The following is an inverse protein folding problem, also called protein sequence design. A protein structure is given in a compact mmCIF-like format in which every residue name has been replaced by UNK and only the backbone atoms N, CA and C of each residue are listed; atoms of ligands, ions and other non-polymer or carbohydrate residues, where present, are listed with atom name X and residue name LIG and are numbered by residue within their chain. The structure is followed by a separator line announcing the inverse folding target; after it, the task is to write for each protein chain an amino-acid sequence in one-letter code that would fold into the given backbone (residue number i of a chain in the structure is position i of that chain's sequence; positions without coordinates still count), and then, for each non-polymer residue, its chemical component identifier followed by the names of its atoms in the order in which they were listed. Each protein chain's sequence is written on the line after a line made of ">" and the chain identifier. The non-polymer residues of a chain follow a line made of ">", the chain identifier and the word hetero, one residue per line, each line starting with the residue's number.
data_IF_117854234981
#
_entry.id   IF_117854234981
#
_cell.length_a   1.000
_cell.length_b   1.000
_cell.length_c   1.000
_cell.angle_alpha   90.00
_cell.angle_beta   90.00
_cell.angle_gamma   90.00
#
_symmetry.space_group_name_H-M   'P 1'
#
loop_
_entity.id
_entity.type
_entity.pdbx_description
1 polymer ?
#
# COMPACT_ATOMS: atom_id res chain seq x y z
N UNK A 1 -18.72 9.63 -7.33
CA UNK A 1 -17.46 8.54 -7.53
C UNK A 1 -17.98 7.54 -6.35
N UNK A 2 -18.49 6.45 -6.80
CA UNK A 2 -18.87 5.70 -5.97
C UNK A 2 -17.71 5.05 -4.94
N UNK A 3 -17.42 4.99 -3.70
CA UNK A 3 -16.78 5.07 -2.84
C UNK A 3 -16.59 3.87 -2.95
N UNK A 4 -15.35 2.72 -2.67
CA UNK A 4 -15.22 1.15 -2.19
C UNK A 4 -16.01 0.99 -0.86
N UNK A 5 -16.53 -0.19 -0.94
CA UNK A 5 -17.34 -0.41 0.95
C UNK A 5 -16.70 -0.38 1.89
N UNK A 6 -16.41 -0.36 2.69
CA UNK A 6 -16.25 -0.40 4.18
C UNK A 6 -15.36 -1.70 4.02
N UNK A 7 -16.08 -2.92 4.04
CA UNK A 7 -16.05 -4.13 3.98
C UNK A 7 -15.03 -4.60 3.23
N UNK A 8 -14.82 -4.23 2.01
CA UNK A 8 -14.03 -4.62 0.80
C UNK A 8 -12.68 -4.04 0.84
N UNK A 9 -12.74 -2.44 1.46
CA UNK A 9 -11.72 -2.01 1.63
C UNK A 9 -11.06 -2.67 3.28
N UNK A 10 -11.21 -3.28 4.07
CA UNK A 10 -10.93 -4.07 4.68
C UNK A 10 -10.04 -5.60 4.36
N UNK A 11 -10.84 -6.00 3.63
CA UNK A 11 -9.99 -7.22 2.93
C UNK A 11 -9.23 -7.02 1.68
N UNK A 12 -9.05 -5.55 1.16
CA UNK A 12 -8.22 -5.05 0.00
C UNK A 12 -6.71 -5.36 0.81
N UNK A 13 -7.03 -4.39 2.40
CA UNK A 13 -6.34 -4.33 3.08
C UNK A 13 -5.46 -5.54 3.70
N UNK A 14 -6.19 -6.72 4.21
CA UNK A 14 -6.12 -8.18 4.56
C UNK A 14 -5.14 -8.49 3.27
N UNK A 15 -5.25 -8.35 1.75
CA UNK A 15 -5.06 -9.24 0.96
C UNK A 15 -3.50 -8.65 1.02
N UNK A 16 -3.37 -7.43 0.86
CA UNK A 16 -2.30 -6.54 0.29
C UNK A 16 -1.35 -6.95 1.73
N UNK A 17 -1.13 -7.14 2.86
CA UNK A 17 -0.47 -7.29 3.50
C UNK A 17 0.00 -9.30 3.39
N UNK A 18 -0.93 -9.94 2.93
CA UNK A 18 -0.62 -11.17 2.43
C UNK A 18 0.42 -11.10 1.12
N UNK A 19 0.55 -10.34 0.00
CA UNK A 19 1.05 -10.23 -1.20
C UNK A 19 2.61 -9.24 -0.24
N UNK A 20 2.72 -8.60 0.68
CA UNK A 20 3.21 -7.94 1.11
C UNK A 20 4.32 -9.16 1.78
N UNK A 21 3.99 -9.63 2.64
CA UNK A 21 4.36 -10.97 3.20
C UNK A 21 5.31 -11.77 1.94
N UNK A 22 4.50 -12.10 0.82
CA UNK A 22 5.43 -13.31 0.22
C UNK A 22 6.28 -12.03 -0.95
N UNK A 23 5.96 -11.31 -0.80
CA UNK A 23 7.21 -10.02 -1.82
C UNK A 23 8.06 -10.06 -1.17
N UNK A 24 8.62 -10.06 -0.03
CA UNK A 24 10.02 -10.16 1.08
C UNK A 24 10.58 -8.55 0.24
N UNK A 25 9.93 -7.63 0.29
CA UNK A 25 10.95 -5.96 0.01
C UNK A 25 11.87 -5.84 1.44
N UNK A 26 12.67 -6.71 1.02
CA UNK A 26 13.67 -5.47 2.10
C UNK A 26 14.08 -4.39 1.59
N UNK A 27 13.91 -3.67 2.49
CA UNK A 27 13.47 -1.72 2.57
C UNK A 27 15.47 -1.19 2.91
N UNK A 28 16.05 -2.02 3.44
CA UNK A 28 16.92 -1.64 4.34
C UNK A 28 18.14 -1.27 3.44
N UNK A 29 18.20 -1.78 2.33
CA UNK A 29 19.30 -1.51 1.33
C UNK A 29 19.13 -0.29 0.52
N UNK A 30 18.32 0.44 0.26
CA UNK A 30 18.12 1.20 -0.65
C UNK A 30 18.05 2.29 -0.20
N UNK A 31 19.00 3.29 -0.86
CA UNK A 31 19.07 4.66 -0.37
C UNK A 31 17.32 5.57 -1.07
N UNK A 32 16.99 6.49 -0.54
CA UNK A 32 15.58 6.85 -0.43
C UNK A 32 15.87 7.81 -1.98
N UNK A 33 15.30 6.94 -3.04
CA UNK A 33 14.81 8.42 -4.42
C UNK A 33 14.00 9.20 -4.57
N UNK A 34 13.90 10.22 -5.06
CA UNK A 34 12.87 11.07 -5.55
C UNK A 34 12.32 10.89 -6.92
N UNK A 35 13.49 9.88 -7.66
CA UNK A 35 12.88 10.16 -8.77
C UNK A 35 11.76 8.97 -9.33
N UNK A 36 11.46 8.40 -8.25
CA UNK A 36 9.82 7.43 -8.82
C UNK A 36 11.09 5.77 -9.21
N UNK A 37 11.80 5.56 -8.94
CA UNK A 37 12.78 4.49 -9.48
C UNK A 37 13.36 3.72 -8.68
N UNK A 38 13.05 3.65 -7.52
CA UNK A 38 13.75 2.77 -6.34
C UNK A 38 12.58 1.06 -7.11
N UNK A 39 13.25 -0.03 -6.05
CA UNK A 39 12.47 -1.02 -6.31
C UNK A 39 11.74 -1.32 -5.53
N UNK A 40 11.42 0.02 -4.26
CA UNK A 40 10.04 0.11 -3.62
C UNK A 40 9.16 0.50 -4.73
N UNK A 41 8.99 1.99 -5.22
CA UNK A 41 8.15 2.21 -6.05
C UNK A 41 7.72 1.31 -7.16
N UNK A 42 8.83 0.20 -7.85
CA UNK A 42 8.44 -0.36 -8.60
C UNK A 42 6.99 -1.64 -8.21
N UNK A 43 7.39 -2.15 -6.77
CA UNK A 43 6.89 -2.74 -6.26
C UNK A 43 5.55 -2.49 -6.28
N UNK A 44 5.55 -1.09 -5.46
CA UNK A 44 4.19 -0.40 -5.10
C UNK A 44 3.55 -0.44 -6.33
N UNK A 45 3.88 0.10 -7.63
CA UNK A 45 3.04 -0.10 -8.56
C UNK A 45 2.47 -1.59 -9.29
N UNK A 46 3.33 -2.56 -9.15
CA UNK A 46 3.20 -3.65 -8.94
C UNK A 46 2.15 -4.55 -8.80
N UNK A 47 2.27 -4.37 -7.08
CA UNK A 47 1.34 -4.84 -6.32
C UNK A 47 -0.15 -4.11 -6.17
N UNK A 48 -0.16 -2.66 -6.82
CA UNK A 48 -1.56 -1.53 -6.60
C UNK A 48 -2.21 -2.25 -8.02
N UNK A 49 -0.94 -2.12 -9.46
CA UNK A 49 -1.76 -3.05 -10.83
C UNK A 49 -2.51 -4.23 -10.54
N UNK A 50 -1.74 -5.43 -9.63
CA UNK A 50 -1.92 -6.36 -9.43
C UNK A 50 -3.55 -6.67 -8.30
N UNK A 51 -3.36 -5.51 -7.59
CA UNK A 51 -4.71 -5.60 -6.88
C UNK A 51 -5.67 -5.19 -7.29
N UNK A 52 -5.69 -4.18 -7.95
CA UNK A 52 -6.76 -4.13 -9.02
C UNK A 52 -7.46 -4.25 -10.25
N UNK A 53 -6.26 -5.58 -10.98
CA UNK A 53 -6.73 -6.64 -11.64
C UNK A 53 -7.43 -7.68 -10.48
N UNK A 54 -6.75 -8.07 -9.56
CA UNK A 54 -7.66 -8.78 -8.52
C UNK A 54 -8.73 -8.49 -8.36
N UNK A 55 -9.15 -7.52 -7.73
CA UNK A 55 -10.36 -6.61 -6.94
C UNK A 55 -11.60 -6.65 -7.99
N UNK A 56 -11.28 -5.67 -9.08
CA UNK A 56 -11.81 -5.56 -10.27
C UNK A 56 -13.59 -6.68 -10.77
N UNK A 57 -13.19 -8.05 -10.84
CA UNK A 57 -13.83 -8.78 -11.25
C UNK A 57 -14.66 -9.15 -9.99
N UNK A 58 -14.15 -8.97 -8.81
CA UNK A 58 -14.58 -9.64 -7.31
C UNK A 58 -15.37 -8.93 -6.71
N UNK A 59 -15.41 -7.39 -6.96
CA UNK A 59 -16.06 -6.11 -6.45
C UNK A 59 -17.40 -6.11 -7.26
N UNK A 60 -17.00 -6.21 -8.73
CA UNK A 60 -18.16 -5.70 -9.91
C UNK A 60 -17.64 -4.70 -10.15
N UNK A 61 -17.00 -3.63 -9.70
CA UNK A 61 -16.31 -2.55 -10.32
C UNK A 61 -14.77 -2.12 -9.89
N UNK A 62 -14.02 -1.23 -10.48
CA UNK A 62 -12.88 -0.94 -10.59
C UNK A 62 -12.38 0.21 -9.12
N UNK A 63 -11.66 -0.22 -8.55
CA UNK A 63 -11.80 0.48 -7.34
C UNK A 63 -10.61 1.45 -7.54
N UNK A 64 -10.85 3.16 -7.24
CA UNK A 64 -9.78 3.73 -7.88
C UNK A 64 -8.63 3.84 -7.05
N UNK A 65 -7.76 4.46 -8.20
CA UNK A 65 -6.55 4.38 -7.46
C UNK A 65 -5.67 4.98 -6.14
N UNK A 66 -6.98 5.80 -5.62
CA UNK A 66 -6.86 6.51 -4.03
C UNK A 66 -7.26 5.52 -3.25
N UNK A 67 -8.40 4.54 -3.71
CA UNK A 67 -8.53 3.60 -2.45
C UNK A 67 -7.56 2.71 -2.29
N UNK A 68 -6.60 2.08 -3.51
CA UNK A 68 -5.82 1.16 -4.02
C UNK A 68 -4.58 1.40 -3.00
N UNK A 69 -4.12 2.86 -3.42
CA UNK A 69 -3.31 3.62 -2.41
C UNK A 69 -3.41 3.55 -0.98
N UNK A 70 -4.55 3.92 -0.55
CA UNK A 70 -4.85 3.68 1.02
C UNK A 70 -4.82 2.49 1.51
N UNK A 71 -5.20 1.36 0.64
CA UNK A 71 -5.17 0.25 1.53
C UNK A 71 -3.68 -0.63 1.46
N UNK A 72 -2.59 -0.29 0.52
CA UNK A 72 -1.36 -0.11 0.32
C UNK A 72 -0.59 -0.07 1.55
N UNK A 73 -1.00 1.21 1.96
CA UNK A 73 -0.44 2.03 2.56
C UNK A 73 -0.54 1.04 4.42
N UNK A 74 -2.06 1.22 4.35
CA UNK A 74 -2.56 1.07 5.53
C UNK A 74 -1.95 -0.43 5.65
N UNK A 75 -2.39 -1.38 4.63
CA UNK A 75 -1.75 -2.52 4.74
C UNK A 75 0.07 -2.47 5.71
N UNK A 76 0.45 -2.07 5.12
CA UNK A 76 2.36 -2.00 5.21
C UNK A 76 2.75 -1.05 6.99
N UNK A 77 2.01 -0.05 6.88
CA UNK A 77 1.68 0.15 8.58
C UNK A 77 1.05 -0.76 9.48
N UNK A 78 0.06 -1.23 9.42
CA UNK A 78 0.24 -2.86 9.91
C UNK A 78 0.68 -3.75 10.24
N UNK A 79 1.54 -3.98 9.38
CA UNK A 79 2.76 -4.81 8.86
C UNK A 79 4.09 -4.20 9.99
N UNK A 80 4.10 -2.92 9.46
CA UNK A 80 5.35 -2.44 10.75
C UNK A 80 4.38 -2.21 12.08
N UNK A 81 3.53 -1.73 12.57
CA UNK A 81 2.71 -1.87 13.54
C UNK A 81 2.92 -3.20 14.59
N UNK A 82 2.86 -4.14 13.34
CA UNK A 82 2.71 -5.73 14.25
C UNK A 82 4.43 -5.79 14.39
N UNK A 83 5.31 -5.43 13.42
CA UNK A 83 6.73 -5.90 13.41
C UNK A 83 7.33 -4.40 14.17
N UNK A 84 6.57 -4.23 15.02
CA UNK A 84 7.35 -3.19 16.20
C UNK A 84 7.41 -3.44 17.55
N UNK A 85 7.54 -4.83 17.82
CA UNK A 85 7.81 -6.14 18.42
C UNK A 85 9.37 -6.43 18.29
N UNK A 86 10.17 -5.95 16.85
CA UNK A 86 11.07 -6.21 16.36
C UNK A 86 11.85 -5.10 15.35
N UNK A 87 11.88 -3.95 15.24
CA UNK A 87 12.11 -2.73 15.17
C UNK A 87 11.86 -1.71 13.80
N UNK A 88 11.81 -0.14 13.81
CA UNK A 88 12.29 0.83 13.29
C UNK A 88 11.65 1.25 12.06
N UNK A 89 10.34 2.27 11.95
CA UNK A 89 10.22 2.80 10.92
C UNK A 89 11.25 4.48 11.23
N UNK A 90 11.76 4.84 9.90
CA UNK A 90 12.37 6.08 9.59
C UNK A 90 12.34 6.32 7.73
N UNK A 91 11.28 5.92 7.04
CA UNK A 91 11.20 6.45 5.61
C UNK A 91 9.40 6.95 5.53
N UNK A 92 8.58 6.71 6.48
CA UNK A 92 7.62 7.11 6.09
C UNK A 92 6.58 8.19 6.72
N UNK A 93 6.92 9.03 7.69
CA UNK A 93 6.78 10.49 7.89
C UNK A 93 6.18 11.62 6.99
N UNK A 94 7.08 11.51 5.90
CA UNK A 94 6.89 12.82 4.57
C UNK A 94 5.38 11.98 3.72
N UNK A 95 5.51 10.92 2.84
CA UNK A 95 4.19 10.37 2.27
C UNK A 95 2.96 10.71 3.13
N UNK A 96 3.21 10.21 4.03
CA UNK A 96 1.95 9.31 4.60
C UNK A 96 1.21 10.82 5.28
N UNK A 97 1.56 12.11 5.58
CA UNK A 97 1.66 13.35 6.12
C UNK A 97 0.80 14.00 4.63
N UNK A 98 1.28 13.81 3.59
CA UNK A 98 0.68 14.37 2.19
C UNK A 98 -0.61 13.62 2.34
N UNK A 99 -0.63 12.74 2.20
CA UNK A 99 -1.93 11.26 1.80
C UNK A 99 -3.24 12.17 2.18
N UNK A 100 -2.57 12.29 3.80
CA UNK A 100 -3.68 12.35 4.92
C UNK A 100 -4.74 13.58 5.30
N UNK A 101 -3.89 15.15 4.45
CA UNK A 101 -4.20 15.92 4.94
C UNK A 101 -5.18 16.50 3.22
N UNK A 102 -5.32 15.32 2.50
CA UNK A 102 -6.29 16.01 1.07
C UNK A 102 -6.10 17.05 0.39
N UNK A 103 -5.53 17.60 0.16
CA UNK A 103 -4.90 18.64 -0.54
C UNK A 103 -4.60 18.04 -2.08
N UNK A 104 -5.44 17.81 -3.05
CA UNK A 104 -5.49 17.94 -4.14
C UNK A 104 -4.86 18.91 -5.09
#
# INVERSE_FOLDING_TARGET
>A
MIGVRDEDYVRMVDWMIHVLDQCQIDHRDEAPSYDNGSHYDHAFYRITETARDFWSPRLGYVPSDESLFRAFFEAEKRRLEGEHTRRRLTLWSGLFRWFRDGRW
#
